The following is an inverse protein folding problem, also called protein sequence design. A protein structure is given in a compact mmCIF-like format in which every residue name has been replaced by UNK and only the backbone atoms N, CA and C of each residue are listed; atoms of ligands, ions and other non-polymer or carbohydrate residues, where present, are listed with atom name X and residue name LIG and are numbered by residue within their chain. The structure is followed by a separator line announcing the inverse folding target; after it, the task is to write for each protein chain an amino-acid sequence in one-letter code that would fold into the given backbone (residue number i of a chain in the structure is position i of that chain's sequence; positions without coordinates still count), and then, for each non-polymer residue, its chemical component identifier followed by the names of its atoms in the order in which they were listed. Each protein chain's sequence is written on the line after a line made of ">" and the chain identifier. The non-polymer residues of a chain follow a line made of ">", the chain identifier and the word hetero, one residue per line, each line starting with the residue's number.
data_IF_545989709215
#
_entry.id   IF_545989709215
#
_cell.length_a   1.000
_cell.length_b   1.000
_cell.length_c   1.000
_cell.angle_alpha   90.00
_cell.angle_beta   90.00
_cell.angle_gamma   90.00
#
_symmetry.space_group_name_H-M   'P 1'
#
loop_
_entity.id
_entity.type
_entity.pdbx_description
1 polymer ?
#
# COMPACT_ATOMS: atom_id res chain seq x y z
N UNK A 1 -12.54 24.08 -7.66
CA UNK A 1 -11.34 25.37 -6.56
C UNK A 1 -10.58 24.67 -6.19
N UNK A 2 -11.49 24.20 -4.62
CA UNK A 2 -10.98 23.76 -3.60
C UNK A 2 -10.21 22.66 -3.98
N UNK A 3 -10.32 21.38 -4.69
CA UNK A 3 -9.61 20.11 -4.39
C UNK A 3 -8.43 20.16 -5.42
N UNK A 4 -8.50 20.99 -6.46
CA UNK A 4 -6.94 21.33 -7.22
C UNK A 4 -5.94 21.81 -6.36
N UNK A 5 -6.62 22.83 -5.56
CA UNK A 5 -5.91 23.19 -4.80
C UNK A 5 -5.16 21.99 -3.56
N UNK A 6 -6.05 21.11 -3.01
CA UNK A 6 -5.52 20.31 -2.31
C UNK A 6 -4.81 18.78 -2.73
N UNK A 7 -5.21 18.97 -4.05
CA UNK A 7 -3.93 18.16 -4.77
C UNK A 7 -2.50 18.51 -5.17
N UNK A 8 -3.06 20.18 -5.59
CA UNK A 8 -1.30 20.56 -5.39
C UNK A 8 -0.54 20.66 -4.00
N UNK A 9 -1.38 20.93 -3.59
CA UNK A 9 -0.47 21.17 -1.71
C UNK A 9 0.04 19.36 -1.45
N UNK A 10 -0.80 18.32 -2.00
CA UNK A 10 -0.30 16.74 -2.02
C UNK A 10 0.63 16.94 -2.25
N UNK A 11 0.75 17.04 -4.09
CA UNK A 11 2.30 16.77 -4.31
C UNK A 11 3.08 17.58 -4.41
N UNK A 12 3.23 19.23 -4.00
CA UNK A 12 3.79 20.18 -3.41
C UNK A 12 4.72 19.57 -2.11
N UNK A 13 4.08 18.90 -0.99
CA UNK A 13 4.49 18.32 0.24
C UNK A 13 5.09 17.11 -0.30
N UNK A 14 4.96 15.96 -1.20
CA UNK A 14 5.91 14.62 -1.05
C UNK A 14 6.42 14.96 -2.00
N UNK A 15 6.57 15.53 -3.49
CA UNK A 15 7.52 16.10 -3.65
C UNK A 15 9.21 16.57 -3.15
N UNK A 16 8.35 17.90 -2.26
CA UNK A 16 9.59 18.25 -1.37
C UNK A 16 10.34 17.40 -0.35
N UNK A 17 9.68 16.34 0.12
CA UNK A 17 10.14 14.95 0.38
C UNK A 17 10.63 13.81 -0.15
N UNK A 18 11.30 14.22 -1.27
CA UNK A 18 12.04 13.59 -2.50
C UNK A 18 11.47 12.55 -3.17
N UNK A 19 9.88 12.72 -2.44
CA UNK A 19 9.16 10.88 -3.46
C UNK A 19 8.66 11.66 -4.89
N UNK A 20 9.21 10.61 -5.60
CA UNK A 20 8.95 10.57 -6.94
C UNK A 20 7.65 10.73 -7.27
N UNK A 21 6.91 11.68 -8.69
CA UNK A 21 5.52 11.63 -8.04
C UNK A 21 5.14 12.14 -10.01
N UNK A 22 6.39 11.29 -10.79
CA UNK A 22 6.33 11.36 -12.04
C UNK A 22 4.89 10.31 -12.34
N UNK A 23 4.48 10.61 -13.27
CA UNK A 23 2.93 9.34 -13.49
C UNK A 23 1.86 9.16 -12.22
N UNK A 24 2.11 10.25 -11.29
CA UNK A 24 1.08 10.23 -10.10
C UNK A 24 -0.13 10.71 -11.03
N UNK A 25 -1.57 10.27 -10.77
CA UNK A 25 -2.33 11.20 -11.20
C UNK A 25 -3.43 11.25 -10.19
N UNK A 26 -3.81 12.07 -9.24
CA UNK A 26 -4.54 12.63 -8.30
C UNK A 26 -6.11 13.03 -8.59
N UNK A 27 -7.65 12.24 -8.54
CA UNK A 27 -8.10 13.07 -9.04
C UNK A 27 -9.48 12.89 -7.82
N UNK A 28 -9.25 12.52 -6.57
CA UNK A 28 -9.73 12.77 -5.36
C UNK A 28 -8.95 12.47 -4.22
N UNK A 29 -9.99 12.00 -3.35
CA UNK A 29 -8.75 11.92 -1.99
C UNK A 29 -9.44 10.60 -1.26
N UNK A 30 -10.25 10.20 -1.78
CA UNK A 30 -10.53 8.71 -1.32
C UNK A 30 -9.93 7.60 -1.95
N UNK A 31 -9.58 8.02 -3.37
CA UNK A 31 -9.02 6.84 -4.05
C UNK A 31 -10.09 5.75 -4.67
N UNK A 32 -11.14 6.87 -5.22
CA UNK A 32 -12.22 5.70 -5.71
C UNK A 32 -12.59 6.57 -6.99
N UNK A 33 -11.36 7.07 -7.51
CA UNK A 33 -11.77 7.54 -9.24
C UNK A 33 -10.59 6.38 -9.83
N UNK A 34 -11.42 5.63 -10.91
CA UNK A 34 -10.67 4.54 -11.77
C UNK A 34 -9.48 5.46 -12.81
N UNK A 35 -9.55 6.77 -12.76
CA UNK A 35 -8.66 7.50 -13.18
C UNK A 35 -7.34 7.67 -12.80
N UNK A 36 -7.41 7.15 -11.37
CA UNK A 36 -5.98 7.31 -10.24
C UNK A 36 -5.02 6.61 -10.73
N UNK A 37 -3.72 7.19 -10.55
CA UNK A 37 -2.33 6.63 -10.87
C UNK A 37 -1.73 6.54 -10.14
N UNK A 38 -0.69 5.34 -9.53
CA UNK A 38 0.42 5.57 -8.47
C UNK A 38 1.21 4.52 -8.75
N UNK A 39 2.48 4.99 -9.28
CA UNK A 39 3.95 4.10 -9.25
C UNK A 39 3.79 3.32 -7.78
N UNK A 40 4.37 2.21 -7.78
CA UNK A 40 4.34 1.33 -6.84
C UNK A 40 5.33 1.71 -6.23
N UNK A 41 7.07 2.67 -6.63
CA UNK A 41 8.03 2.65 -6.53
C UNK A 41 7.20 3.85 -5.46
N UNK A 42 6.52 4.69 -5.52
CA UNK A 42 6.22 6.61 -5.41
C UNK A 42 5.65 5.52 -4.21
N UNK A 43 4.60 4.50 -3.83
CA UNK A 43 4.28 4.37 -2.35
C UNK A 43 5.35 3.99 -1.49
N UNK A 44 5.85 3.47 -2.05
CA UNK A 44 7.48 2.41 -1.34
C UNK A 44 8.04 3.71 -0.58
N UNK A 45 8.30 4.64 -1.45
CA UNK A 45 9.32 5.77 -1.28
C UNK A 45 7.87 6.68 -0.04
N UNK A 46 7.08 7.12 -0.06
CA UNK A 46 6.12 7.51 1.20
C UNK A 46 6.17 6.67 2.22
N UNK A 47 6.10 5.46 2.15
CA UNK A 47 6.64 4.47 3.19
C UNK A 47 7.96 4.59 3.98
N UNK A 48 8.71 4.23 3.02
CA UNK A 48 10.45 4.70 3.49
C UNK A 48 10.58 6.16 4.74
N UNK A 49 9.42 7.08 3.45
CA UNK A 49 9.50 8.35 4.33
C UNK A 49 8.72 8.82 5.84
N UNK A 50 8.11 7.40 6.00
CA UNK A 50 7.10 7.58 7.27
C UNK A 50 8.21 6.37 8.07
N UNK A 51 8.72 5.89 7.69
CA UNK A 51 9.58 4.93 8.35
C UNK A 51 10.07 5.91 9.55
N UNK A 52 10.96 6.66 8.61
CA UNK A 52 11.79 7.75 9.38
C UNK A 52 11.39 8.72 9.64
N UNK A 53 10.06 8.94 9.87
CA UNK A 53 9.33 10.51 10.25
C UNK A 53 9.41 9.83 12.09
N UNK A 54 9.64 11.02 12.44
CA UNK A 54 8.89 11.08 14.22
C UNK A 54 7.44 10.56 14.41
N UNK A 55 6.90 10.48 13.52
CA UNK A 55 5.17 9.98 13.29
C UNK A 55 5.02 8.62 12.83
N UNK A 56 5.76 7.80 13.36
CA UNK A 56 6.09 6.29 12.39
C UNK A 56 5.60 5.27 13.46
N UNK A 57 5.67 5.37 14.88
CA UNK A 57 4.58 4.85 15.52
C UNK A 57 2.97 4.82 15.29
N UNK A 58 2.31 6.27 15.50
CA UNK A 58 1.04 6.25 15.01
C UNK A 58 0.65 6.13 13.57
N UNK A 59 1.72 6.51 12.45
CA UNK A 59 1.56 5.56 11.10
C UNK A 59 1.23 4.02 10.94
N UNK A 60 2.14 3.61 11.50
CA UNK A 60 2.15 2.08 11.72
C UNK A 60 0.63 1.57 12.37
N UNK A 61 0.79 1.98 13.49
CA UNK A 61 -0.64 2.20 14.66
C UNK A 61 -1.60 2.03 13.41
N UNK A 62 -1.75 2.76 12.50
CA UNK A 62 -2.88 3.33 11.84
C UNK A 62 -3.31 1.84 10.50
N UNK A 63 -2.41 1.18 10.54
CA UNK A 63 -2.38 -0.09 9.40
C UNK A 63 -2.82 -1.01 10.22
N UNK A 64 -3.61 -1.39 9.56
CA UNK A 64 -4.61 -3.10 10.11
C UNK A 64 -2.91 -3.85 10.16
N UNK A 65 -3.34 -5.15 11.11
CA UNK A 65 -2.50 -6.11 10.81
C UNK A 65 -3.30 -7.26 10.41
N UNK A 66 -2.58 -7.81 9.17
CA UNK A 66 -2.66 -9.07 8.07
C UNK A 66 -3.02 -10.34 9.02
N UNK A 67 -4.39 -11.37 8.78
CA UNK A 67 -4.79 -12.03 9.22
C UNK A 67 -5.12 -12.04 10.41
N UNK A 68 -5.61 -10.52 10.76
CA UNK A 68 -6.28 -10.14 12.69
C UNK A 68 -7.19 -9.07 12.21
N UNK A 69 -7.03 -8.04 11.29
CA UNK A 69 -7.76 -7.07 11.52
C UNK A 69 -8.39 -6.42 10.35
N UNK A 70 -9.21 -5.52 10.46
CA UNK A 70 -9.72 -5.08 9.46
C UNK A 70 -10.07 -5.23 8.15
N UNK A 71 -10.10 -5.02 6.86
CA UNK A 71 -9.98 -5.38 5.23
C UNK A 71 -9.27 -6.41 5.23
N UNK A 72 -8.04 -6.70 6.12
CA UNK A 72 -7.14 -7.60 5.55
C UNK A 72 -7.16 -8.91 6.68
N UNK A 73 -8.34 -9.26 7.87
CA UNK A 73 -8.59 -10.17 8.32
C UNK A 73 -8.41 -11.61 8.27
N UNK A 74 -8.40 -11.71 6.58
CA UNK A 74 -8.78 -12.81 5.92
C UNK A 74 -7.17 -13.20 4.99
N UNK A 75 -6.49 -11.76 4.68
CA UNK A 75 -5.08 -11.54 4.26
C UNK A 75 -3.87 -12.32 4.76
N UNK A 76 -3.44 -13.22 4.19
CA UNK A 76 -1.91 -13.73 4.77
C UNK A 76 -2.29 -15.14 6.02
N UNK A 77 -3.80 -15.15 6.25
CA UNK A 77 -3.98 -15.66 7.18
C UNK A 77 -3.13 -17.60 7.58
N UNK A 78 -3.06 -18.10 6.14
CA UNK A 78 -2.70 -19.10 6.31
C UNK A 78 -1.22 -19.16 5.93
N UNK A 79 -0.40 -18.31 6.37
CA UNK A 79 0.88 -18.06 5.76
C UNK A 79 1.38 -17.77 6.89
N UNK A 80 3.15 -18.09 6.60
CA UNK A 80 4.29 -18.05 7.73
C UNK A 80 4.29 -16.20 8.11
N UNK A 81 3.79 -15.24 7.15
CA UNK A 81 3.46 -14.02 7.25
C UNK A 81 1.92 -13.37 8.37
N UNK A 82 1.34 -14.49 9.01
CA UNK A 82 -0.07 -13.81 9.61
C UNK A 82 0.85 -13.05 11.08
N UNK A 83 -0.17 -12.24 11.28
CA UNK A 83 0.34 -11.45 12.05
C UNK A 83 1.97 -10.46 12.16
N UNK A 84 2.47 -10.53 10.85
CA UNK A 84 4.09 -10.11 10.98
C UNK A 84 3.42 -8.73 9.55
N UNK A 85 2.30 -8.49 9.01
CA UNK A 85 2.59 -7.56 8.28
C UNK A 85 1.57 -6.54 8.67
N UNK A 86 1.53 -5.27 8.73
CA UNK A 86 1.08 -3.97 8.81
C UNK A 86 0.77 -3.79 7.18
N UNK A 87 -0.51 -3.64 7.02
CA UNK A 87 -0.81 -3.39 5.49
C UNK A 87 -2.32 -2.32 5.28
N UNK A 88 -2.65 -1.81 4.18
CA UNK A 88 -3.26 -1.13 3.65
C UNK A 88 -3.80 -1.67 2.28
N UNK A 89 -5.00 -2.26 2.21
CA UNK A 89 -5.62 -2.77 1.14
C UNK A 89 -6.35 -1.60 0.19
N UNK A 90 -5.90 -1.95 -0.69
CA UNK A 90 -7.00 -1.38 -1.88
C UNK A 90 -7.78 -1.72 -2.53
N UNK A 91 -8.82 -1.96 -3.38
CA UNK A 91 -10.23 -2.39 -4.27
C UNK A 91 -10.58 -1.80 -5.00
N UNK A 92 -10.80 -1.36 -6.17
CA UNK A 92 -11.80 -1.19 -7.36
C UNK A 92 -11.74 -2.19 -8.21
N UNK A 93 -12.66 -2.53 -9.08
CA UNK A 93 -13.07 -3.03 -10.64
C UNK A 93 -11.68 -3.84 -11.11
N UNK A 94 -11.40 -4.50 -11.46
CA UNK A 94 -10.01 -4.91 -12.15
C UNK A 94 -8.62 -4.78 -11.10
N UNK A 95 -8.26 -3.71 -10.49
CA UNK A 95 -7.41 -3.37 -9.79
C UNK A 95 -7.15 -4.31 -7.97
N UNK A 96 -6.74 -4.36 -7.74
CA UNK A 96 -6.12 -5.07 -5.88
C UNK A 96 -4.61 -4.33 -5.78
N UNK A 97 -4.71 -3.28 -5.10
CA UNK A 97 -3.40 -2.98 -3.93
C UNK A 97 -3.22 -3.65 -2.58
N UNK A 98 -2.37 -3.43 -2.29
CA UNK A 98 -1.60 -4.01 -0.97
C UNK A 98 -0.10 -2.85 -0.48
N UNK A 99 -0.15 -2.16 0.49
CA UNK A 99 1.10 -1.59 0.82
C UNK A 99 1.17 -1.40 2.24
N UNK A 100 2.39 -1.51 2.70
CA UNK A 100 2.77 -1.72 3.99
C UNK A 100 4.20 -1.88 4.38
N UNK A 101 4.10 -2.44 5.44
CA UNK A 101 5.56 -3.34 6.50
C UNK A 101 5.13 -4.61 6.76
N UNK A 102 6.57 -5.61 6.39
CA UNK A 102 6.50 -6.97 7.09
C UNK A 102 8.15 -6.87 8.00
N UNK A 103 7.46 -7.66 9.13
CA UNK A 103 8.41 -7.74 10.06
C UNK A 103 8.33 -9.10 10.20
N UNK A 104 9.59 -9.80 9.64
CA UNK A 104 9.81 -11.13 9.45
C UNK A 104 11.08 -11.12 9.78
N UNK A 105 11.84 -12.60 10.57
CA UNK A 105 13.02 -13.31 10.77
C UNK A 105 14.05 -12.07 11.08
N UNK A 106 13.74 -11.15 12.01
CA UNK A 106 14.43 -9.46 12.31
C UNK A 106 14.41 -8.64 11.25
N UNK A 107 14.29 -8.41 9.99
CA UNK A 107 14.09 -7.92 8.76
C UNK A 107 12.63 -6.76 8.68
N UNK A 108 12.90 -6.05 8.48
CA UNK A 108 11.89 -5.21 8.44
C UNK A 108 11.79 -4.53 6.70
N UNK A 109 10.51 -4.84 6.04
CA UNK A 109 10.51 -4.47 4.76
C UNK A 109 9.34 -3.36 4.46
N UNK A 110 9.73 -2.27 3.52
CA UNK A 110 8.50 -1.45 3.29
C UNK A 110 8.21 -2.35 1.71
N UNK A 111 6.64 -2.24 1.09
CA UNK A 111 6.18 -3.25 0.44
C UNK A 111 4.90 -2.17 -0.26
N UNK A 112 5.08 -2.55 -1.31
CA UNK A 112 3.91 -1.94 -2.42
C UNK A 112 3.65 -3.07 -3.74
N UNK A 113 2.68 -3.32 -3.57
CA UNK A 113 1.57 -4.32 -4.97
C UNK A 113 0.89 -3.96 -5.03
N UNK A 114 0.78 -3.42 -6.48
CA UNK A 114 -0.85 -2.93 -7.22
C UNK A 114 -0.62 -3.84 -8.82
N UNK A 115 -2.04 -4.51 -8.47
CA UNK A 115 -2.69 -5.55 -9.50
C UNK A 115 -3.27 -4.75 -10.33
N UNK A 116 -3.46 -4.33 -11.85
CA UNK A 116 -4.88 -4.05 -12.70
C UNK A 116 -4.71 -4.54 -13.78
N UNK A 117 -5.94 -3.90 -14.25
CA UNK A 117 -6.62 -5.05 -15.34
C UNK A 117 -6.73 -6.57 -15.81
N UNK A 118 -6.82 -6.93 -14.22
CA UNK A 118 -7.54 -8.75 -13.77
C UNK A 118 -9.02 -9.07 -14.39
N UNK A 119 -9.32 -9.69 -15.04
CA UNK A 119 -10.36 -10.33 -15.27
C UNK A 119 -10.24 -11.61 -14.63
N UNK A 120 -9.90 -12.49 -13.62
CA UNK A 120 -9.66 -13.01 -12.36
C UNK A 120 -10.19 -13.16 -11.66
N UNK A 121 -11.29 -13.83 -10.67
CA UNK A 121 -11.66 -13.64 -9.19
C UNK A 121 -10.84 -13.06 -8.31
N UNK A 122 -11.26 -11.64 -7.18
CA UNK A 122 -10.03 -11.28 -6.82
C UNK A 122 -9.20 -12.33 -5.41
N UNK A 123 -10.44 -13.51 -5.22
CA UNK A 123 -9.47 -14.34 -4.57
C UNK A 123 -8.31 -15.16 -4.99
N UNK A 124 -8.41 -15.22 -6.35
CA UNK A 124 -7.01 -15.59 -6.88
C UNK A 124 -5.76 -14.56 -7.12
N UNK A 125 -6.16 -13.64 -7.45
CA UNK A 125 -5.48 -12.31 -7.32
C UNK A 125 -4.75 -12.13 -5.85
N UNK A 126 -5.78 -12.32 -4.75
CA UNK A 126 -4.85 -12.38 -3.76
C UNK A 126 -4.02 -13.45 -3.05
N UNK A 127 -4.20 -14.66 -3.82
CA UNK A 127 -3.71 -15.37 -3.50
C UNK A 127 -1.94 -15.80 -4.08
N UNK A 128 -1.74 -14.90 -5.50
CA UNK A 128 -1.27 -14.54 -6.14
C UNK A 128 0.05 -13.61 -5.22
N UNK A 129 -0.35 -12.57 -4.92
CA UNK A 129 0.00 -11.43 -4.01
C UNK A 129 0.38 -12.22 -3.15
N UNK A 130 -0.01 -13.42 -1.56
CA UNK A 130 0.26 -13.73 -0.68
C UNK A 130 1.32 -14.60 -1.25
N UNK A 131 1.67 -15.56 -2.33
CA UNK A 131 2.64 -16.50 -2.43
C UNK A 131 4.22 -15.11 -2.98
N UNK A 132 3.37 -14.17 -3.82
CA UNK A 132 4.79 -13.31 -3.70
C UNK A 132 5.03 -13.19 -2.56
N UNK A 133 4.63 -12.16 -1.41
CA UNK A 133 5.22 -11.85 -0.26
C UNK A 133 5.50 -12.91 0.50
N UNK A 134 5.24 -14.14 0.63
CA UNK A 134 5.98 -15.00 1.64
C UNK A 134 7.47 -15.59 0.80
N UNK A 135 7.37 -15.64 -0.33
CA UNK A 135 8.45 -15.81 -1.05
C UNK A 135 9.42 -14.73 -1.13
N UNK A 136 9.61 -13.66 -1.28
CA UNK A 136 10.33 -12.41 -1.29
C UNK A 136 10.50 -11.89 0.33
N UNK A 137 10.02 -11.99 1.48
CA UNK A 137 10.10 -11.59 2.81
C UNK A 137 10.59 -12.61 3.60
N UNK A 138 11.43 -13.82 2.94
CA UNK A 138 12.55 -14.57 3.32
C UNK A 138 13.59 -14.03 4.30
#
# INVERSE_FOLDING_TARGET
>A
RVLFRSIDTIRSFWSQKGVNLDFMRIYDGCGLSPQGAIPAASVVDILLYMYNSKNYSYFLSSLPLAGKEGTVYKFLVNTPLREKVNVKSGSLSGARAYAGYIFNNGNKYAFAIIFNNFSSPSKEVNKIIEEWLVRDAK
#
